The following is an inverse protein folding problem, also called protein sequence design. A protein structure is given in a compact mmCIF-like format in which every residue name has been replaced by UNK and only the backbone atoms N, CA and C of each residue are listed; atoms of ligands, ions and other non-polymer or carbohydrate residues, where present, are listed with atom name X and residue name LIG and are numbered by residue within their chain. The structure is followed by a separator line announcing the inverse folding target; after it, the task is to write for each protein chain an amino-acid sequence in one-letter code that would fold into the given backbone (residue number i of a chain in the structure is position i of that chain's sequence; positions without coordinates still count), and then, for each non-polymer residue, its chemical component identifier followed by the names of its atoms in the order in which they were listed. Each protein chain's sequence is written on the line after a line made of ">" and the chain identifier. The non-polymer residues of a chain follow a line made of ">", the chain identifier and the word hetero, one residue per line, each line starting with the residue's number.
data_IF_820057578120
#
_entry.id   IF_820057578120
#
_cell.length_a   1.000
_cell.length_b   1.000
_cell.length_c   1.000
_cell.angle_alpha   90.00
_cell.angle_beta   90.00
_cell.angle_gamma   90.00
#
_symmetry.space_group_name_H-M   'P 1'
#
loop_
_entity.id
_entity.type
_entity.pdbx_description
1 polymer ?
#
# COMPACT_ATOMS: atom_id res chain seq x y z
N UNK A 1 -8.12 -10.11 7.71
CA UNK A 1 -6.93 -10.81 8.15
C UNK A 1 -5.80 -10.62 7.72
N UNK A 2 -4.88 -10.76 9.21
CA UNK A 2 -3.57 -10.39 9.51
C UNK A 2 -2.83 -10.82 7.78
N UNK A 3 -2.16 -10.32 6.73
CA UNK A 3 -1.43 -11.13 5.81
C UNK A 3 -0.11 -11.56 5.87
N UNK A 4 0.27 -10.72 6.95
CA UNK A 4 1.65 -10.59 7.61
C UNK A 4 2.58 -12.01 7.88
N UNK A 5 1.70 -12.94 8.27
CA UNK A 5 2.13 -14.13 8.71
C UNK A 5 2.49 -15.09 7.30
N UNK A 6 1.49 -15.16 6.50
CA UNK A 6 1.57 -16.00 5.69
C UNK A 6 2.84 -15.37 4.48
N UNK A 7 2.64 -14.21 4.24
CA UNK A 7 3.53 -13.63 3.35
C UNK A 7 5.29 -13.91 3.80
N UNK A 8 6.15 -13.97 5.39
CA UNK A 8 6.88 -14.67 5.57
C UNK A 8 7.39 -15.88 5.23
N UNK A 9 5.99 -16.87 4.38
CA UNK A 9 6.33 -18.06 4.10
C UNK A 9 6.77 -18.16 2.44
N UNK A 10 6.75 -17.21 1.73
CA UNK A 10 6.43 -17.30 0.52
C UNK A 10 7.73 -16.84 -0.37
N UNK A 11 8.80 -16.17 0.44
CA UNK A 11 9.76 -15.64 -0.31
C UNK A 11 11.06 -16.91 -0.31
N UNK A 12 11.93 -17.44 -1.56
CA UNK A 12 13.42 -17.93 -1.09
C UNK A 12 14.12 -17.49 -0.50
N UNK A 13 15.18 -18.51 0.12
CA UNK A 13 15.93 -18.25 0.99
C UNK A 13 16.76 -16.94 0.37
N UNK A 14 17.01 -15.96 1.59
CA UNK A 14 17.70 -14.46 1.44
C UNK A 14 16.66 -13.69 0.25
N UNK A 15 15.15 -13.88 0.99
CA UNK A 15 14.64 -12.98 0.17
C UNK A 15 14.37 -12.41 1.41
N UNK A 16 13.41 -11.06 0.48
CA UNK A 16 13.04 -9.63 1.12
C UNK A 16 11.33 -9.91 1.44
N UNK A 17 10.96 -9.10 2.19
CA UNK A 17 9.64 -8.82 2.92
C UNK A 17 9.51 -7.33 3.30
N UNK A 18 8.33 -6.25 2.24
CA UNK A 18 8.56 -5.10 2.57
C UNK A 18 7.14 -5.13 3.08
N UNK A 19 7.32 -4.30 4.61
CA UNK A 19 5.88 -4.27 5.01
C UNK A 19 5.48 -2.63 5.13
N UNK A 20 4.07 -2.53 4.32
CA UNK A 20 3.71 -1.49 4.17
C UNK A 20 2.29 -1.08 5.32
N UNK A 21 1.79 -1.84 5.37
CA UNK A 21 0.28 -2.22 6.30
C UNK A 21 0.12 -1.81 7.27
N UNK A 22 -0.26 -0.73 7.91
CA UNK A 22 -0.51 -0.55 9.43
C UNK A 22 -1.54 -1.72 10.26
N UNK A 23 -1.03 -2.43 11.11
CA UNK A 23 -1.58 -3.13 11.83
C UNK A 23 -2.55 -2.54 12.67
N UNK A 24 -3.84 -2.78 13.05
CA UNK A 24 -4.65 -2.41 13.64
C UNK A 24 -4.86 -2.62 15.10
N UNK A 25 -4.94 -4.42 14.86
CA UNK A 25 -4.71 -5.23 15.82
C UNK A 25 -3.23 -5.96 16.18
N UNK A 26 -3.36 -6.95 16.96
CA UNK A 26 -1.92 -7.59 17.08
C UNK A 26 -1.61 -8.66 16.30
N UNK A 27 -0.40 -9.03 15.97
CA UNK A 27 -0.03 -9.71 14.90
C UNK A 27 0.24 -11.65 15.13
N UNK A 28 -0.66 -12.06 15.04
CA UNK A 28 -0.26 -13.42 15.47
C UNK A 28 0.67 -14.48 14.60
N UNK A 29 1.79 -15.04 14.74
CA UNK A 29 2.80 -15.64 14.02
C UNK A 29 2.55 -16.90 14.73
N UNK A 30 2.26 -17.88 13.66
CA UNK A 30 2.98 -19.10 14.28
C UNK A 30 4.21 -19.55 14.09
N UNK A 31 4.52 -20.80 14.58
CA UNK A 31 6.11 -20.83 14.61
C UNK A 31 6.61 -21.17 13.27
N UNK A 32 5.52 -22.04 12.22
CA UNK A 32 6.38 -22.10 11.12
C UNK A 32 6.44 -20.53 10.79
N UNK A 33 6.24 -19.49 10.50
CA UNK A 33 5.89 -18.59 9.89
C UNK A 33 7.07 -17.60 10.59
N UNK A 34 7.45 -17.14 11.91
CA UNK A 34 8.68 -17.41 12.62
C UNK A 34 9.84 -17.64 12.11
N UNK A 35 9.94 -19.24 11.98
CA UNK A 35 10.97 -19.70 11.84
C UNK A 35 11.64 -19.59 10.26
N UNK A 36 10.81 -19.21 9.40
CA UNK A 36 11.32 -18.90 7.88
C UNK A 36 11.44 -17.54 8.11
N UNK A 37 11.96 -16.56 8.83
CA UNK A 37 12.73 -15.17 9.04
C UNK A 37 14.24 -15.65 9.58
N UNK A 38 14.48 -16.86 10.09
CA UNK A 38 15.62 -17.09 10.51
C UNK A 38 16.08 -18.11 9.77
N UNK A 39 15.33 -19.37 9.72
CA UNK A 39 15.58 -20.34 8.25
C UNK A 39 16.12 -19.94 7.17
N UNK A 40 15.32 -19.18 6.66
CA UNK A 40 15.43 -18.78 5.18
C UNK A 40 16.44 -17.06 5.32
N UNK A 41 16.65 -16.70 6.47
CA UNK A 41 17.35 -15.51 6.82
C UNK A 41 16.71 -14.23 5.66
N UNK A 42 15.80 -14.03 5.90
CA UNK A 42 14.67 -13.16 5.54
C UNK A 42 15.51 -12.04 5.87
N UNK A 43 15.14 -10.82 4.63
CA UNK A 43 15.04 -9.43 4.96
C UNK A 43 13.60 -8.48 5.44
N UNK A 44 13.42 -8.36 6.34
CA UNK A 44 12.05 -7.64 6.77
C UNK A 44 12.23 -6.34 6.77
N UNK A 45 12.01 -5.96 6.31
CA UNK A 45 12.17 -4.50 6.06
C UNK A 45 10.75 -3.55 6.62
N UNK A 46 10.58 -2.71 7.10
CA UNK A 46 10.00 -1.76 8.00
C UNK A 46 9.53 -0.45 6.58
N UNK A 47 8.59 -0.32 6.14
CA UNK A 47 8.45 1.12 5.02
C UNK A 47 7.43 1.91 5.45
N UNK A 48 7.88 3.25 5.79
CA UNK A 48 7.23 4.33 6.06
C UNK A 48 6.80 5.41 5.13
N UNK A 49 5.17 5.89 4.45
CA UNK A 49 5.50 6.82 3.57
C UNK A 49 6.81 6.96 2.51
N UNK A 50 6.16 7.58 1.73
CA UNK A 50 7.24 7.46 0.59
C UNK A 50 8.03 8.81 -0.12
N UNK A 51 8.70 9.40 1.62
CA UNK A 51 9.72 10.21 1.44
C UNK A 51 11.36 10.00 1.57
N UNK A 52 12.09 10.82 1.30
CA UNK A 52 13.73 10.38 1.28
C UNK A 52 13.65 11.58 1.38
N UNK A 53 15.64 11.83 1.66
CA UNK A 53 16.17 13.00 1.63
C UNK A 53 16.85 12.62 0.09
N UNK A 54 17.41 14.28 -0.44
CA UNK A 54 17.06 15.37 0.43
C UNK A 54 15.43 15.78 -0.50
N UNK A 55 14.57 16.30 0.95
CA UNK A 55 13.24 16.28 0.29
C UNK A 55 12.95 17.01 -0.55
N UNK A 56 11.35 16.01 -1.87
CA UNK A 56 10.81 15.31 -1.20
C UNK A 56 10.98 14.01 -1.16
N UNK A 57 12.56 13.90 -2.06
CA UNK A 57 12.71 12.52 -2.37
C UNK A 57 12.71 12.11 -3.48
N UNK A 58 13.61 11.21 -4.06
CA UNK A 58 13.84 10.55 -5.36
C UNK A 58 11.98 10.09 -5.97
N UNK A 59 11.83 9.23 -5.02
CA UNK A 59 10.34 8.67 -5.18
C UNK A 59 9.49 9.65 -5.63
N UNK A 60 9.51 11.02 -5.92
CA UNK A 60 8.35 11.57 -6.36
C UNK A 60 8.40 12.30 -8.00
N UNK A 61 9.86 12.53 -7.69
CA UNK A 61 10.38 12.91 -9.57
C UNK A 61 10.39 11.84 -10.36
N UNK A 62 10.75 10.18 -9.80
CA UNK A 62 10.26 9.17 -10.27
C UNK A 62 8.77 8.72 -10.54
N UNK A 63 8.01 9.27 -10.09
CA UNK A 63 6.56 9.03 -10.17
C UNK A 63 5.95 9.55 -11.41
N UNK A 64 6.69 11.02 -11.29
CA UNK A 64 6.12 12.25 -12.24
C UNK A 64 6.80 11.89 -13.72
N UNK A 65 7.82 11.25 -13.75
CA UNK A 65 8.49 10.63 -14.69
C UNK A 65 8.14 10.11 -15.48
N UNK A 66 7.85 8.56 -14.70
CA UNK A 66 6.97 7.29 -15.40
C UNK A 66 5.56 7.45 -15.34
N UNK A 67 5.12 8.38 -14.75
CA UNK A 67 3.78 9.26 -15.09
C UNK A 67 3.80 9.87 -16.78
N UNK A 68 4.83 11.08 -17.46
CA UNK A 68 4.49 11.75 -18.13
C UNK A 68 5.61 10.96 -19.12
N UNK A 69 6.05 9.75 -19.11
CA UNK A 69 6.43 8.49 -20.26
C UNK A 69 5.38 7.62 -20.67
N UNK A 70 4.59 7.72 -19.78
CA UNK A 70 3.18 6.40 -19.84
C UNK A 70 3.25 4.89 -19.37
N UNK A 71 4.26 4.79 -18.83
CA UNK A 71 4.74 3.00 -18.36
C UNK A 71 4.44 3.49 -16.93
N UNK A 72 3.43 4.27 -16.01
CA UNK A 72 2.97 4.35 -14.77
C UNK A 72 1.59 5.31 -15.12
N UNK A 73 0.86 3.92 -15.50
CA UNK A 73 -0.66 4.73 -16.13
C UNK A 73 -1.54 4.44 -14.30
N UNK A 74 -2.08 5.34 -14.21
CA UNK A 74 -2.90 6.17 -12.65
C UNK A 74 -4.37 6.05 -13.13
N UNK A 75 -4.59 6.33 -14.27
CA UNK A 75 -6.46 6.27 -14.49
C UNK A 75 -7.27 5.14 -14.30
N UNK A 76 -7.01 4.18 -14.36
CA UNK A 76 -7.70 2.22 -14.20
C UNK A 76 -7.65 2.38 -12.90
N UNK A 77 -7.18 2.99 -11.50
CA UNK A 77 -7.09 3.25 -9.81
C UNK A 77 -8.51 3.89 -10.08
N UNK A 78 -8.75 5.04 -10.61
CA UNK A 78 -9.35 6.47 -10.33
C UNK A 78 -10.88 5.77 -10.45
N UNK A 79 -11.47 5.46 -9.78
CA UNK A 79 -12.56 4.73 -10.00
C UNK A 79 -13.78 5.99 -10.59
N UNK A 80 -13.66 6.85 -9.16
CA UNK A 80 -14.42 8.20 -9.63
C UNK A 80 -14.40 9.78 -9.80
N UNK A 81 -14.57 10.46 -10.41
CA UNK A 81 -14.13 12.43 -10.35
C UNK A 81 -15.36 12.65 -9.89
N UNK A 82 -15.80 13.28 -9.36
CA UNK A 82 -16.80 14.22 -8.74
C UNK A 82 -16.82 15.27 -8.03
N UNK A 83 -17.63 16.43 -8.36
CA UNK A 83 -17.75 17.80 -7.63
C UNK A 83 -17.47 17.93 -6.58
N UNK A 84 -16.85 18.85 -5.59
CA UNK A 84 -16.54 18.64 -4.45
C UNK A 84 -17.71 18.68 -3.28
N UNK A 85 -18.91 18.89 -4.09
CA UNK A 85 -20.43 19.22 -3.11
C UNK A 85 -21.05 17.65 -3.12
N UNK A 86 -20.57 17.03 -3.93
CA UNK A 86 -21.18 15.64 -3.49
C UNK A 86 -20.32 15.21 -2.38
N UNK A 87 -19.03 15.65 -1.88
CA UNK A 87 -18.16 14.77 -0.66
C UNK A 87 -19.12 14.33 0.38
N UNK A 88 -20.02 14.73 1.13
CA UNK A 88 -20.70 14.73 1.75
C UNK A 88 -21.45 12.93 1.92
N UNK A 89 -22.22 13.13 0.85
CA UNK A 89 -22.57 11.75 0.74
C UNK A 89 -21.62 10.54 0.38
N UNK A 90 -20.60 10.86 -0.24
CA UNK A 90 -19.66 9.92 -0.99
C UNK A 90 -18.94 9.35 0.13
N UNK A 91 -18.22 10.43 1.34
CA UNK A 91 -17.58 9.87 2.36
C UNK A 91 -18.42 8.96 3.27
N UNK A 92 -20.03 9.19 3.35
CA UNK A 92 -21.18 8.12 3.81
C UNK A 92 -21.14 6.64 3.57
N UNK A 93 -20.66 7.24 1.75
CA UNK A 93 -20.70 5.66 1.24
C UNK A 93 -19.67 5.28 1.11
N UNK A 94 -18.31 5.65 1.27
CA UNK A 94 -16.79 4.98 1.72
C UNK A 94 -17.05 4.26 2.80
N UNK A 95 -17.55 4.95 4.16
CA UNK A 95 -17.31 4.61 5.45
C UNK A 95 -18.54 3.58 5.82
N UNK A 96 -19.61 3.83 4.94
CA UNK A 96 -20.24 2.86 5.13
C UNK A 96 -20.39 1.73 4.27
N UNK A 97 -19.84 1.52 3.48
CA UNK A 97 -19.25 0.08 2.38
C UNK A 97 -20.41 0.59 1.36
N UNK A 98 -21.09 1.14 1.24
CA UNK A 98 -22.16 1.40 0.65
C UNK A 98 -22.44 0.88 -0.98
N UNK A 99 -20.68 0.99 -1.40
CA UNK A 99 -20.35 0.35 -2.75
C UNK A 99 -19.58 0.35 -2.66
N UNK A 100 -18.58 -0.21 -3.70
CA UNK A 100 -16.80 -0.04 -3.94
C UNK A 100 -16.62 0.67 -4.31
N UNK A 101 -15.49 1.74 -4.15
CA UNK A 101 -14.52 2.39 -4.23
C UNK A 101 -13.09 2.09 -4.28
N UNK A 102 -11.96 2.64 -5.23
CA UNK A 102 -10.89 2.52 -5.55
C UNK A 102 -9.75 3.98 -4.54
N UNK A 103 -10.41 4.58 -6.10
CA UNK A 103 -9.74 6.12 -5.72
C UNK A 103 -10.38 7.00 -6.50
N UNK A 104 -11.08 7.71 -5.41
CA UNK A 104 -12.39 8.95 -5.70
C UNK A 104 -11.02 10.33 -5.60
N UNK A 105 -11.56 10.78 -6.73
CA UNK A 105 -11.20 12.31 -6.89
C UNK A 105 -12.03 13.39 -6.94
N UNK A 106 -11.70 14.93 -5.94
CA UNK A 106 -13.01 15.56 -5.97
C UNK A 106 -12.29 16.86 -7.03
N UNK A 107 -12.97 17.12 -8.18
CA UNK A 107 -13.04 18.59 -8.83
C UNK A 107 -13.32 19.96 -8.14
N UNK A 108 -12.46 20.73 -7.70
CA UNK A 108 -13.14 21.91 -7.15
C UNK A 108 -14.54 22.73 -8.21
#
# INVERSE_FOLDING_TARGET
>A
MATIGPVLTLPKKGGEVLLLGIPYADIQLSRKQFEKILRNELNVIGSWNGLSAPFPGKEWSSTLHYMSTGELKIEPIISDVLPLEQGPETFDALVNKKRAFDKVIFTP
#
